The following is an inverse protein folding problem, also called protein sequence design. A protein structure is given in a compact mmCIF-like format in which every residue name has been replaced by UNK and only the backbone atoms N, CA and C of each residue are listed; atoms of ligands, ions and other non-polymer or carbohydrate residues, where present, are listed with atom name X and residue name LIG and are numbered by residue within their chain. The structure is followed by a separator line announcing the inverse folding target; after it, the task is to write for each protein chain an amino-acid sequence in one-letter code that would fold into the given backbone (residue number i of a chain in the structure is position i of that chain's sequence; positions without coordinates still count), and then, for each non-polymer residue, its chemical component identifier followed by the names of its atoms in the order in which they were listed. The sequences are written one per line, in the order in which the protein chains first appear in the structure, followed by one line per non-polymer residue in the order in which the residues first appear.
data_IF_383602557359
#
_entry.id   IF_383602557359
#
_cell.length_a   1.000
_cell.length_b   1.000
_cell.length_c   1.000
_cell.angle_alpha   90.00
_cell.angle_beta   90.00
_cell.angle_gamma   90.00
#
_symmetry.space_group_name_H-M   'P 1'
#
loop_
_entity.id
_entity.type
_entity.pdbx_description
1 polymer ?
#
# COMPACT_ATOMS: atom_id res chain seq x y z
N UNK A 1 18.70 -4.57 18.47
CA UNK A 1 18.52 -4.60 17.14
C UNK A 1 17.01 -4.98 16.86
N UNK A 2 15.90 -3.86 16.43
CA UNK A 2 14.67 -4.08 15.66
C UNK A 2 14.56 -4.13 14.71
N UNK A 3 13.63 -5.35 14.67
CA UNK A 3 13.63 -6.20 13.42
C UNK A 3 12.49 -5.73 12.16
N UNK A 4 12.07 -4.36 12.90
CA UNK A 4 11.13 -3.98 12.48
C UNK A 4 10.98 -2.92 11.03
N UNK A 5 12.60 -2.45 10.84
CA UNK A 5 13.24 -1.13 10.25
C UNK A 5 12.90 -1.48 8.85
N UNK A 6 12.05 -2.28 8.37
CA UNK A 6 12.77 -2.69 6.85
C UNK A 6 11.47 -2.20 5.48
N UNK A 7 10.54 -2.19 5.97
CA UNK A 7 9.47 -2.01 5.10
C UNK A 7 8.42 -0.34 5.25
N UNK A 8 8.15 -0.07 6.33
CA UNK A 8 7.77 1.03 6.71
C UNK A 8 8.80 2.26 6.07
N UNK A 9 10.27 1.93 6.73
CA UNK A 9 11.37 2.68 6.63
C UNK A 9 11.60 2.94 4.54
N UNK A 10 11.28 1.74 3.72
CA UNK A 10 11.11 1.76 2.33
C UNK A 10 10.55 2.63 1.88
N UNK A 11 8.73 2.87 2.35
CA UNK A 11 8.07 3.47 1.91
C UNK A 11 8.09 4.86 2.16
N UNK A 12 8.63 5.26 3.53
CA UNK A 12 9.09 6.26 4.10
C UNK A 12 10.20 7.32 3.30
N UNK A 13 11.20 6.41 3.07
CA UNK A 13 12.52 6.67 2.06
C UNK A 13 11.37 6.77 0.71
N UNK A 14 10.88 5.99 -0.07
CA UNK A 14 10.48 6.79 -1.04
C UNK A 14 9.39 8.05 -1.00
N UNK A 15 8.32 8.23 -0.15
CA UNK A 15 7.95 9.77 0.54
C UNK A 15 9.02 10.74 0.19
N UNK A 16 10.16 10.63 1.23
CA UNK A 16 11.19 11.26 1.25
C UNK A 16 11.88 11.72 0.21
N UNK A 17 12.16 10.68 -0.86
CA UNK A 17 13.23 10.88 -2.02
C UNK A 17 12.15 11.34 -3.41
N UNK A 18 10.91 11.91 -2.98
CA UNK A 18 10.04 12.23 -4.32
C UNK A 18 9.45 13.45 -3.90
N UNK A 19 9.61 13.91 -2.51
CA UNK A 19 9.24 15.05 -1.94
C UNK A 19 10.07 16.30 -2.00
N UNK A 20 11.64 15.61 -2.17
CA UNK A 20 12.30 17.41 -2.49
C UNK A 20 12.86 17.91 -1.04
N UNK A 21 12.77 17.35 0.34
CA UNK A 21 12.87 17.34 1.55
C UNK A 21 14.13 18.62 1.77
N UNK A 22 13.72 19.66 2.88
CA UNK A 22 14.04 20.88 2.95
C UNK A 22 14.70 20.67 4.72
N UNK A 23 15.30 20.93 5.80
CA UNK A 23 15.50 21.34 6.80
C UNK A 23 14.20 22.09 7.47
N UNK A 24 13.79 21.51 8.96
CA UNK A 24 12.42 22.11 9.37
C UNK A 24 13.07 23.57 9.79
N UNK A 25 14.36 23.58 10.39
CA UNK A 25 14.98 25.02 10.68
C UNK A 25 15.00 25.81 9.80
N UNK A 26 15.13 25.16 8.15
CA UNK A 26 15.11 26.17 7.21
C UNK A 26 13.25 26.56 6.61
N UNK A 27 12.90 25.84 7.15
CA UNK A 27 11.30 26.32 6.61
C UNK A 27 10.65 26.78 7.45
N UNK A 28 10.52 26.90 8.72
CA UNK A 28 9.94 27.89 9.67
C UNK A 28 11.03 29.18 9.87
N UNK A 29 11.54 29.79 8.92
CA UNK A 29 12.58 31.23 8.20
C UNK A 29 11.25 31.39 6.99
N UNK A 30 10.81 30.84 6.75
CA UNK A 30 9.46 31.17 5.51
C UNK A 30 8.72 31.88 6.53
N UNK A 31 8.08 32.88 5.44
CA UNK A 31 6.91 33.78 6.06
C UNK A 31 5.92 32.41 6.19
N UNK A 32 5.09 32.56 7.51
CA UNK A 32 3.48 31.87 7.54
C UNK A 32 3.90 30.58 7.95
N UNK A 33 5.09 30.45 7.78
CA UNK A 33 5.29 28.76 8.29
C UNK A 33 5.05 28.69 9.70
N UNK A 34 4.18 27.62 10.41
CA UNK A 34 3.75 26.80 11.62
C UNK A 34 4.04 25.40 11.57
N UNK A 35 4.78 24.77 12.23
CA UNK A 35 4.92 23.62 12.72
C UNK A 35 3.67 22.94 12.36
N UNK A 36 2.92 23.19 12.89
CA UNK A 36 1.14 22.96 13.07
C UNK A 36 0.52 23.13 11.85
N UNK A 37 1.07 23.47 11.31
CA UNK A 37 0.39 23.95 9.21
C UNK A 37 1.12 23.52 8.35
N UNK A 38 2.13 22.53 8.75
CA UNK A 38 3.30 22.20 7.46
C UNK A 38 3.04 20.47 8.08
N UNK A 39 3.62 19.75 7.11
CA UNK A 39 4.06 18.34 6.74
C UNK A 39 5.32 18.58 7.22
N UNK A 40 5.60 17.41 7.99
CA UNK A 40 7.11 17.42 9.06
C UNK A 40 6.96 16.38 9.64
N UNK A 41 8.05 16.00 8.76
CA UNK A 41 8.51 14.73 8.59
C UNK A 41 9.95 13.94 9.30
N UNK A 42 10.11 13.02 9.86
CA UNK A 42 11.29 12.48 10.51
C UNK A 42 12.50 11.54 9.62
N UNK A 43 13.43 12.05 9.67
CA UNK A 43 14.46 11.55 8.42
C UNK A 43 15.75 10.89 9.54
N UNK A 44 15.47 10.01 9.62
CA UNK A 44 16.44 9.30 10.66
C UNK A 44 16.97 10.51 12.12
N UNK A 45 16.06 10.50 12.51
CA UNK A 45 16.33 11.76 13.65
C UNK A 45 16.24 13.48 13.10
N UNK A 46 15.92 13.60 12.14
CA UNK A 46 16.46 15.23 11.77
C UNK A 46 14.91 15.02 11.07
N UNK A 47 14.11 16.30 11.91
CA UNK A 47 13.16 16.71 11.09
C UNK A 47 13.05 17.42 9.72
N UNK A 48 12.47 17.18 8.71
CA UNK A 48 12.26 18.01 7.44
C UNK A 48 10.80 18.19 7.07
N UNK A 49 10.96 18.80 5.65
CA UNK A 49 9.59 19.18 5.44
C UNK A 49 9.98 19.31 4.11
N UNK A 50 8.83 18.78 2.89
CA UNK A 50 8.57 18.73 1.88
C UNK A 50 8.79 20.18 1.59
N UNK A 51 9.32 20.40 0.31
CA UNK A 51 9.97 21.91 -0.53
C UNK A 51 8.70 22.08 -0.90
N UNK A 52 8.43 21.48 -1.67
CA UNK A 52 6.46 21.59 -2.57
C UNK A 52 5.76 22.72 -1.82
N UNK A 53 5.63 22.94 -0.03
CA UNK A 53 4.92 23.83 0.79
C UNK A 53 5.04 25.34 0.57
N UNK A 54 6.39 25.69 0.22
CA UNK A 54 7.29 26.98 0.02
C UNK A 54 7.19 27.25 -1.94
N UNK A 55 6.42 28.65 -1.57
CA UNK A 55 6.84 29.17 -2.93
C UNK A 55 7.16 30.82 -2.79
N UNK A 56 8.56 31.09 -3.15
CA UNK A 56 9.64 32.23 -3.21
C UNK A 56 9.72 32.62 -1.31
N UNK A 57 10.03 31.78 -0.57
CA UNK A 57 9.93 31.71 1.09
C UNK A 57 8.67 32.03 1.62
N UNK A 58 7.79 31.85 0.86
CA UNK A 58 6.13 31.80 1.63
C UNK A 58 5.25 30.87 1.52
N UNK A 59 4.81 30.59 2.56
CA UNK A 59 4.23 28.76 2.81
C UNK A 59 2.89 29.23 1.96
N UNK A 60 2.70 28.47 0.97
CA UNK A 60 1.16 28.40 -0.05
C UNK A 60 0.01 28.17 1.26
N UNK A 61 -0.91 29.53 1.21
CA UNK A 61 -2.32 28.68 2.22
C UNK A 61 -3.25 28.10 1.59
N UNK A 62 -2.84 27.59 0.36
CA UNK A 62 -3.61 26.26 -0.18
C UNK A 62 -3.00 25.13 0.50
N UNK A 63 -1.72 24.91 0.75
CA UNK A 63 -1.27 23.91 1.21
C UNK A 63 -1.23 24.16 3.14
N UNK A 64 -1.79 25.02 3.33
CA UNK A 64 -2.13 24.98 4.74
C UNK A 64 -3.26 24.45 5.17
N UNK A 65 -4.25 24.76 4.37
CA UNK A 65 -5.65 24.36 4.25
C UNK A 65 -5.90 22.99 3.92
N UNK A 66 -4.81 22.15 3.23
CA UNK A 66 -5.05 21.29 3.06
C UNK A 66 -4.49 20.01 4.06
N UNK A 67 -2.87 20.85 4.81
CA UNK A 67 -2.47 19.94 6.09
C UNK A 67 -3.04 20.15 7.57
N UNK A 68 -3.94 20.94 7.53
CA UNK A 68 -4.87 21.06 8.77
C UNK A 68 -6.12 20.08 8.17
N UNK A 69 -6.94 20.02 6.81
CA UNK A 69 -7.39 18.95 7.12
C UNK A 69 -7.69 17.95 7.09
N UNK A 70 -5.87 17.60 6.65
CA UNK A 70 -5.49 16.12 6.77
C UNK A 70 -5.10 15.57 8.35
N UNK A 71 -4.77 16.92 9.40
CA UNK A 71 -4.64 16.30 10.43
C UNK A 71 -2.75 16.60 10.72
N UNK A 72 -2.38 17.15 9.37
CA UNK A 72 -0.75 16.49 9.58
C UNK A 72 0.37 16.87 10.58
N UNK A 73 -0.50 17.73 11.80
CA UNK A 73 0.54 17.40 12.96
C UNK A 73 0.19 16.51 13.60
N UNK A 74 -0.90 15.48 13.61
CA UNK A 74 -0.87 14.47 14.17
C UNK A 74 -0.81 13.21 13.13
N UNK A 75 -0.67 12.92 11.90
CA UNK A 75 -0.50 12.63 10.99
C UNK A 75 0.45 12.51 9.93
N UNK A 76 1.66 13.19 10.09
CA UNK A 76 2.34 14.15 8.91
C UNK A 76 2.46 13.28 8.06
N UNK A 77 3.30 11.78 7.85
CA UNK A 77 3.36 11.04 6.79
C UNK A 77 1.74 10.22 6.26
N UNK A 78 0.82 10.57 6.68
CA UNK A 78 -0.70 10.18 5.43
C UNK A 78 -0.56 11.52 4.73
N UNK A 79 -0.20 12.41 5.24
CA UNK A 79 -0.38 13.88 4.77
C UNK A 79 0.76 13.76 3.78
N UNK A 80 1.68 13.61 3.99
CA UNK A 80 2.47 13.54 3.09
C UNK A 80 2.06 12.58 1.71
N UNK A 81 1.48 11.18 2.12
CA UNK A 81 0.90 10.76 1.32
C UNK A 81 -0.13 10.95 0.06
N UNK A 82 -1.18 11.51 1.16
CA UNK A 82 -1.95 12.68 0.41
C UNK A 82 -1.69 13.10 -0.80
N UNK A 83 -0.58 14.18 -0.26
CA UNK A 83 -0.03 14.75 -1.54
C UNK A 83 0.43 14.26 -2.90
N UNK A 84 0.92 12.94 -2.42
CA UNK A 84 1.62 12.00 -3.62
C UNK A 84 0.64 11.32 -4.62
N UNK A 85 -0.39 11.14 -3.74
CA UNK A 85 -1.29 10.32 -4.75
C UNK A 85 -2.28 11.19 -5.67
N UNK A 86 -2.06 9.88 -6.92
CA UNK A 86 -3.35 10.67 -8.04
C UNK A 86 -4.51 10.33 -7.76
N UNK A 87 -5.62 11.86 -8.14
CA UNK A 87 -7.02 11.83 -7.46
C UNK A 87 -7.78 12.04 -9.05
N UNK A 88 -9.06 11.17 -9.40
CA UNK A 88 -9.98 11.18 -9.82
C UNK A 88 -10.46 12.91 -10.11
N UNK A 89 -10.80 13.56 -8.97
CA UNK A 89 -11.30 15.12 -9.21
C UNK A 89 -10.02 15.90 -9.67
N UNK A 90 -9.04 15.50 -9.44
CA UNK A 90 -7.85 15.88 -10.18
C UNK A 90 -7.23 15.89 -11.48
N UNK A 91 -8.02 14.80 -12.44
CA UNK A 91 -7.62 14.40 -13.72
C UNK A 91 -6.74 13.20 -13.90
N UNK A 92 -6.43 12.46 -12.52
CA UNK A 92 -5.62 11.65 -12.09
C UNK A 92 -3.91 12.18 -12.56
N UNK A 93 -4.14 13.83 -11.48
CA UNK A 93 -3.03 14.03 -10.89
C UNK A 93 -2.62 14.39 -9.89
N UNK A 94 -1.51 14.37 -9.13
CA UNK A 94 -1.40 14.40 -7.93
C UNK A 94 -1.61 15.74 -7.40
N UNK A 95 -2.03 16.18 -6.00
CA UNK A 95 -2.37 17.36 -5.44
C UNK A 95 -0.78 18.10 -5.43
N UNK A 96 0.54 17.71 -5.79
CA UNK A 96 1.94 17.98 -5.51
C UNK A 96 2.07 18.55 -6.86
N UNK A 97 1.12 18.18 -8.20
CA UNK A 97 1.51 18.48 -9.68
C UNK A 97 0.56 19.70 -9.36
N UNK A 98 -0.71 19.59 -9.50
CA UNK A 98 -1.96 20.43 -9.10
C UNK A 98 -1.29 21.74 -8.81
N UNK A 99 -0.87 21.65 -7.50
CA UNK A 99 -0.09 22.68 -6.83
C UNK A 99 1.28 23.56 -7.63
N UNK A 100 2.11 22.81 -8.06
CA UNK A 100 3.24 23.29 -9.14
C UNK A 100 2.78 24.03 -10.18
N UNK A 101 1.71 23.01 -10.97
CA UNK A 101 0.90 24.37 -11.88
C UNK A 101 -0.10 24.90 -11.67
N UNK A 102 0.05 25.52 -10.09
CA UNK A 102 -1.38 26.85 -9.62
C UNK A 102 -2.79 26.51 -10.40
N UNK A 103 -2.82 25.22 -10.41
CA UNK A 103 -4.06 24.19 -10.53
C UNK A 103 -5.21 23.84 -9.34
N UNK A 104 -3.87 23.71 -8.18
CA UNK A 104 -5.25 23.52 -7.01
C UNK A 104 -5.41 24.35 -6.37
N UNK A 105 -6.86 24.36 -5.63
CA UNK A 105 -7.70 25.04 -5.45
C UNK A 105 -7.68 24.62 -3.79
N UNK A 106 -8.53 25.06 -2.57
CA UNK A 106 -8.83 24.97 -1.58
C UNK A 106 -10.61 24.17 -1.96
N UNK A 107 -11.23 24.06 -2.99
CA UNK A 107 -12.20 24.07 -3.32
C UNK A 107 -11.71 22.42 -3.72
N UNK A 108 -10.92 22.27 -5.18
CA UNK A 108 -10.02 21.00 -5.07
C UNK A 108 -10.03 19.68 -3.81
N UNK A 109 -9.10 20.83 -3.11
CA UNK A 109 -8.41 19.82 -1.98
C UNK A 109 -9.84 19.32 -1.31
N UNK A 110 -10.85 20.15 -1.00
CA UNK A 110 -11.70 19.46 -0.44
C UNK A 110 -12.48 18.76 -1.23
N UNK A 111 -13.00 18.54 -2.45
CA UNK A 111 -13.34 17.98 -3.79
C UNK A 111 -12.42 16.33 -3.07
N UNK A 112 -11.31 16.37 -3.67
CA UNK A 112 -10.51 15.58 -3.18
C UNK A 112 -10.71 14.58 -2.03
N UNK A 113 -10.41 15.25 -1.12
CA UNK A 113 -10.67 14.90 0.57
C UNK A 113 -11.92 13.95 0.58
N UNK A 114 -12.98 15.11 0.45
CA UNK A 114 -14.22 14.11 0.03
C UNK A 114 -14.44 13.21 -0.64
N UNK A 115 -13.86 13.29 -1.47
CA UNK A 115 -13.89 12.41 -2.93
C UNK A 115 -13.45 10.60 -2.28
N UNK A 116 -12.19 10.79 -1.71
CA UNK A 116 -11.17 9.74 -0.92
C UNK A 116 -11.97 8.96 0.05
N UNK A 117 -12.43 10.06 0.75
CA UNK A 117 -13.62 9.79 2.46
C UNK A 117 -14.88 9.17 1.56
N UNK A 118 -15.60 9.80 0.29
CA UNK A 118 -16.82 8.97 -0.18
C UNK A 118 -16.71 7.93 -0.86
N UNK A 119 -15.57 7.30 -1.68
CA UNK A 119 -15.09 6.31 -1.90
C UNK A 119 -14.67 5.15 -0.91
N UNK A 120 -14.03 5.84 0.17
CA UNK A 120 -14.33 4.73 1.37
C UNK A 120 -15.46 4.16 1.78
N UNK A 121 -16.53 5.45 1.47
CA UNK A 121 -17.69 5.24 2.46
C UNK A 121 -18.82 4.95 1.40
N UNK A 122 -18.55 4.61 -0.13
CA UNK A 122 -19.11 3.69 -1.27
C UNK A 122 -18.74 2.58 -1.17
N UNK A 123 -17.28 2.48 -1.06
CA UNK A 123 -16.83 1.13 -1.03
C UNK A 123 -17.16 0.26 0.05
N UNK A 124 -17.28 0.89 1.27
CA UNK A 124 -17.93 0.51 2.81
C UNK A 124 -19.33 0.08 2.98
N UNK A 125 -20.06 0.76 2.21
CA UNK A 125 -21.46 0.59 1.95
C UNK A 125 -21.86 -0.49 1.10
N UNK A 126 -21.21 -0.32 -0.47
CA UNK A 126 -21.35 -1.49 -1.67
C UNK A 126 -20.90 -2.80 -0.94
N UNK A 127 -19.87 -2.57 -0.36
CA UNK A 127 -19.02 -3.79 0.48
C UNK A 127 -19.57 -4.49 1.88
N UNK A 128 -20.78 -4.06 2.38
CA UNK A 128 -21.48 -4.32 3.67
C UNK A 128 -22.75 -3.95 3.51
N UNK A 129 -23.46 -3.77 2.59
CA UNK A 129 -24.76 -3.46 2.33
C UNK A 129 -25.44 -3.14 3.58
N UNK A 130 -25.01 -2.00 4.30
CA UNK A 130 -25.65 -1.03 5.09
C UNK A 130 -25.04 0.43 5.35
N UNK A 131 -26.13 1.49 5.49
CA UNK A 131 -26.09 2.67 5.50
C UNK A 131 -25.07 2.93 6.40
N UNK A 132 -24.18 3.80 6.33
CA UNK A 132 -22.69 3.75 7.58
C UNK A 132 -23.35 5.02 8.12
N UNK A 133 -23.52 5.50 9.56
CA UNK A 133 -23.63 6.80 10.25
C UNK A 133 -22.01 6.54 10.79
N UNK A 134 -21.96 7.97 10.38
CA UNK A 134 -20.64 8.36 10.95
C UNK A 134 -19.86 8.73 12.28
N UNK A 135 -19.00 7.76 12.48
CA UNK A 135 -18.36 7.74 13.97
C UNK A 135 -16.96 7.42 13.88
N UNK A 136 -16.40 8.56 14.52
CA UNK A 136 -14.74 9.13 14.09
C UNK A 136 -14.05 7.58 15.18
N UNK A 137 -13.54 6.15 14.32
CA UNK A 137 -12.29 5.45 14.76
C UNK A 137 -11.18 6.13 14.32
N UNK A 138 -10.38 6.39 15.45
CA UNK A 138 -9.20 6.54 14.94
C UNK A 138 -8.36 5.60 14.60
N UNK A 139 -7.47 5.75 13.26
CA UNK A 139 -7.05 4.59 12.33
C UNK A 139 -5.77 3.62 13.02
N UNK A 140 -4.90 4.57 14.00
CA UNK A 140 -3.57 4.05 14.06
C UNK A 140 -3.35 2.83 15.03
N UNK A 141 -4.43 2.79 16.11
CA UNK A 141 -4.60 1.93 16.84
C UNK A 141 -5.09 0.73 16.04
N UNK A 142 -5.93 0.44 14.91
CA UNK A 142 -6.08 -0.56 14.10
C UNK A 142 -4.96 -1.16 13.66
N UNK A 143 -4.15 -0.30 12.99
CA UNK A 143 -2.73 -0.47 12.49
C UNK A 143 -1.58 -1.14 13.35
N UNK A 144 -1.33 -0.58 14.40
CA UNK A 144 -0.39 -0.97 15.15
C UNK A 144 -0.42 -2.45 15.90
N UNK A 145 -1.59 -2.58 16.28
CA UNK A 145 -1.95 -3.93 16.95
C UNK A 145 -2.24 -5.22 16.16
N UNK A 146 -2.34 -4.86 14.82
CA UNK A 146 -2.45 -5.70 13.46
C UNK A 146 -0.86 -6.19 13.18
N UNK A 147 0.00 -4.99 12.83
CA UNK A 147 1.49 -5.39 12.50
C UNK A 147 2.17 -6.27 13.58
N UNK A 148 2.04 -6.16 14.68
CA UNK A 148 3.03 -7.00 15.75
C UNK A 148 2.68 -8.21 16.06
N UNK A 149 1.22 -8.58 15.41
CA UNK A 149 0.99 -9.74 15.95
C UNK A 149 0.48 -10.83 14.48
N UNK A 150 0.82 -10.05 14.04
CA UNK A 150 0.47 -10.66 12.62
C UNK A 150 1.75 -11.50 12.20
N UNK A 151 3.17 -11.10 12.20
CA UNK A 151 4.59 -11.62 12.29
C UNK A 151 4.31 -13.30 12.02
N UNK A 152 4.69 -13.66 13.47
CA UNK A 152 4.60 -14.97 13.73
C UNK A 152 3.15 -15.83 13.45
N UNK A 153 2.25 -15.44 13.83
CA UNK A 153 0.25 -15.79 13.43
C UNK A 153 0.45 -15.97 11.73
N UNK A 154 1.00 -15.07 10.71
CA UNK A 154 0.94 -15.18 9.42
C UNK A 154 2.06 -16.52 9.19
N UNK A 155 3.22 -16.27 9.14
CA UNK A 155 4.29 -17.47 8.79
C UNK A 155 3.14 -18.81 9.22
N UNK A 156 2.76 -18.90 10.25
CA UNK A 156 2.12 -20.17 10.71
C UNK A 156 0.43 -20.38 9.97
N UNK A 157 -0.06 -19.29 9.57
CA UNK A 157 -1.50 -19.12 9.22
C UNK A 157 -1.03 -19.46 7.56
N UNK A 158 0.26 -18.92 7.16
CA UNK A 158 0.39 -19.14 5.70
C UNK A 158 1.11 -20.72 5.36
N UNK A 159 1.51 -20.94 6.28
CA UNK A 159 1.75 -22.57 6.13
C UNK A 159 1.12 -23.57 6.33
N UNK A 160 0.17 -23.13 6.69
CA UNK A 160 -1.21 -23.92 6.78
C UNK A 160 -1.98 -24.32 5.75
N UNK A 161 -1.45 -23.72 4.69
CA UNK A 161 -2.22 -24.07 3.32
C UNK A 161 -1.45 -24.91 2.48
N UNK A 162 -1.76 -25.68 1.79
CA UNK A 162 -1.12 -26.72 0.76
C UNK A 162 0.53 -25.98 0.11
N UNK A 163 0.79 -26.63 0.35
CA UNK A 163 3.02 -26.52 0.21
C UNK A 163 3.35 -26.94 -0.70
N UNK A 164 3.66 -26.73 -1.71
CA UNK A 164 4.72 -27.92 -2.30
C UNK A 164 6.37 -27.73 -2.04
N UNK A 165 7.10 -28.94 -2.22
CA UNK A 165 8.70 -28.00 -2.41
C UNK A 165 9.07 -28.35 -3.94
N UNK A 166 10.02 -27.52 -4.12
CA UNK A 166 10.68 -27.26 -5.33
C UNK A 166 10.62 -28.74 -6.44
N UNK A 167 10.46 -30.03 -6.46
CA UNK A 167 10.82 -30.98 -6.70
C UNK A 167 9.01 -31.09 -7.57
N UNK A 168 8.27 -31.45 -6.32
CA UNK A 168 6.66 -31.64 -6.04
C UNK A 168 6.24 -30.54 -7.38
N UNK A 169 6.57 -29.13 -7.09
CA UNK A 169 5.80 -28.08 -7.83
C UNK A 169 6.61 -27.93 -9.45
N UNK A 170 7.60 -28.12 -9.76
CA UNK A 170 8.15 -28.62 -10.99
C UNK A 170 7.48 -29.91 -11.83
N UNK A 171 6.91 -30.52 -10.96
CA UNK A 171 6.88 -32.16 -11.59
C UNK A 171 5.30 -31.63 -11.81
N UNK A 172 4.75 -30.89 -11.00
CA UNK A 172 3.10 -30.55 -10.98
C UNK A 172 3.43 -29.50 -12.44
N UNK A 173 3.41 -28.55 -12.57
CA UNK A 173 3.80 -27.96 -13.41
C UNK A 173 4.06 -28.24 -14.61
N UNK A 174 5.18 -29.40 -14.78
CA UNK A 174 5.44 -30.29 -16.25
C UNK A 174 6.37 -29.53 -16.78
N UNK A 175 7.31 -29.07 -16.04
CA UNK A 175 8.56 -28.14 -16.27
C UNK A 175 9.31 -28.43 -15.44
N UNK A 176 11.01 -28.71 -15.46
CA UNK A 176 12.39 -28.47 -15.23
C UNK A 176 12.01 -27.63 -13.67
N UNK A 177 12.48 -28.34 -12.60
CA UNK A 177 13.31 -27.44 -11.42
C UNK A 177 14.05 -26.43 -12.08
N UNK A 178 14.89 -26.17 -12.94
CA UNK A 178 15.56 -25.20 -13.14
C UNK A 178 14.49 -23.61 -13.35
N UNK A 179 13.84 -24.45 -14.40
CA UNK A 179 12.57 -23.07 -15.00
C UNK A 179 11.48 -22.72 -13.97
N UNK A 180 11.12 -23.92 -13.02
CA UNK A 180 10.57 -23.04 -11.89
C UNK A 180 11.14 -22.37 -11.04
N UNK A 181 12.38 -21.94 -10.76
CA UNK A 181 13.59 -21.55 -10.46
C UNK A 181 14.42 -20.12 -10.68
N UNK A 182 13.70 -20.36 -12.28
CA UNK A 182 14.12 -19.29 -13.13
C UNK A 182 12.16 -18.29 -12.93
N UNK A 183 11.49 -18.56 -12.87
CA UNK A 183 9.94 -18.39 -12.48
C UNK A 183 10.20 -17.41 -11.34
N UNK A 184 10.55 -18.49 -10.28
CA UNK A 184 10.90 -17.79 -8.75
C UNK A 184 11.22 -16.21 -8.89
N UNK A 185 12.97 -16.58 -9.11
CA UNK A 185 13.91 -15.56 -9.51
C UNK A 185 13.13 -14.11 -10.13
N UNK A 186 12.19 -14.60 -11.46
CA UNK A 186 12.04 -13.46 -12.22
C UNK A 186 10.73 -12.34 -12.01
N UNK A 187 10.19 -13.21 -10.17
CA UNK A 187 9.21 -12.87 -9.13
C UNK A 187 7.57 -13.50 -9.99
N UNK A 188 7.59 -14.13 -10.99
CA UNK A 188 6.41 -14.68 -11.28
C UNK A 188 5.75 -15.89 -10.38
N UNK A 189 6.55 -15.76 -9.94
CA UNK A 189 6.35 -17.44 -8.86
C UNK A 189 6.61 -16.83 -7.25
N UNK A 190 5.62 -17.13 -6.07
CA UNK A 190 6.08 -17.01 -5.01
C UNK A 190 6.90 -18.28 -4.52
N UNK A 191 7.58 -18.14 -3.34
CA UNK A 191 8.50 -19.29 -2.86
C UNK A 191 8.71 -18.31 -1.53
N UNK A 192 8.21 -19.28 -0.33
CA UNK A 192 9.17 -18.88 1.14
C UNK A 192 9.76 -19.95 1.81
N UNK A 193 10.58 -19.66 2.47
CA UNK A 193 11.74 -20.52 3.39
C UNK A 193 10.78 -21.21 4.15
N UNK A 194 10.66 -22.55 4.52
CA UNK A 194 10.32 -23.52 5.61
C UNK A 194 11.30 -24.19 6.13
N UNK A 195 12.01 -23.65 7.80
CA UNK A 195 12.77 -24.29 7.69
C UNK A 195 14.54 -24.89 7.10
N UNK A 196 14.43 -23.80 6.45
CA UNK A 196 15.45 -23.66 5.85
C UNK A 196 15.60 -24.13 4.51
N UNK A 197 14.03 -24.55 3.88
CA UNK A 197 14.05 -25.19 2.47
C UNK A 197 13.01 -24.24 1.99
N UNK A 198 13.30 -24.23 0.40
CA UNK A 198 12.07 -23.25 -0.37
C UNK A 198 10.90 -24.33 -0.71
N UNK A 199 9.97 -23.41 -0.41
CA UNK A 199 8.14 -24.04 -0.52
C UNK A 199 7.58 -23.22 -1.66
N UNK A 200 6.94 -23.50 -2.04
CA UNK A 200 5.94 -22.75 -3.09
C UNK A 200 4.17 -23.27 -2.51
N UNK A 201 3.89 -21.95 -2.30
CA UNK A 201 1.98 -22.33 -2.42
C UNK A 201 1.75 -23.01 -3.29
N UNK A 202 0.56 -24.37 -3.40
CA UNK A 202 0.49 -25.13 -4.43
C UNK A 202 -0.57 -24.13 -4.93
N UNK A 203 -1.66 -23.64 -4.85
CA UNK A 203 -2.76 -22.38 -5.59
C UNK A 203 -2.07 -21.75 -6.93
N UNK A 204 -0.78 -22.05 -6.86
CA UNK A 204 0.09 -20.82 -7.76
C UNK A 204 0.37 -22.25 -8.94
N UNK A 205 0.52 -23.09 -8.88
CA UNK A 205 0.12 -24.34 -9.96
C UNK A 205 -0.79 -25.17 -10.35
N UNK A 206 -1.63 -24.96 -11.35
CA UNK A 206 -2.69 -25.03 -12.03
C UNK A 206 -2.19 -26.00 -13.14
N UNK A 207 -3.46 -27.03 -13.98
CA UNK A 207 -3.45 -27.10 -15.25
C UNK A 207 -4.38 -26.40 -15.96
N UNK A 208 -4.39 -25.09 -15.70
CA UNK A 208 -5.67 -23.85 -16.14
C UNK A 208 -4.00 -23.21 -16.64
N UNK A 209 -3.71 -22.55 -17.85
CA UNK A 209 -3.05 -21.54 -18.31
C UNK A 209 -3.43 -20.41 -18.03
N UNK A 210 -4.53 -20.08 -17.92
CA UNK A 210 -5.34 -19.03 -18.23
C UNK A 210 -5.13 -18.68 -16.36
N UNK A 211 -5.62 -19.57 -15.28
CA UNK A 211 -5.48 -19.52 -14.16
C UNK A 211 -3.31 -19.05 -14.13
N UNK A 212 -3.00 -19.78 -14.06
CA UNK A 212 -1.73 -19.55 -13.95
C UNK A 212 -1.02 -18.20 -15.10
N UNK A 213 -1.55 -17.65 -15.59
CA UNK A 213 -1.26 -16.33 -16.15
C UNK A 213 -1.82 -15.26 -15.52
N UNK A 214 -2.74 -15.51 -14.97
CA UNK A 214 -3.34 -14.27 -13.88
C UNK A 214 -2.65 -14.48 -12.39
N UNK A 215 -2.23 -15.54 -11.83
CA UNK A 215 -1.59 -15.33 -10.54
C UNK A 215 -0.06 -14.88 -11.21
N UNK A 216 0.77 -15.34 -12.11
CA UNK A 216 1.46 -14.57 -12.11
C UNK A 216 2.06 -12.65 -12.47
N UNK A 217 0.62 -12.44 -12.90
CA UNK A 217 0.28 -11.37 -13.17
C UNK A 217 -0.04 -10.63 -12.01
N UNK A 218 -0.70 -10.89 -11.11
CA UNK A 218 -1.22 -10.43 -9.70
C UNK A 218 0.59 -10.39 -8.85
N UNK A 219 1.02 -11.51 -9.16
CA UNK A 219 2.13 -11.98 -8.32
C UNK A 219 3.76 -10.85 -9.11
N UNK A 220 3.67 -10.34 -9.94
CA UNK A 220 4.08 -9.35 -10.35
C UNK A 220 3.82 -7.85 -10.18
N UNK A 221 2.64 -7.47 -10.05
CA UNK A 221 1.74 -6.46 -9.58
C UNK A 221 2.21 -6.29 -7.89
N UNK A 222 2.21 -7.24 -7.17
CA UNK A 222 2.57 -7.33 -5.61
C UNK A 222 4.08 -7.10 -5.62
N UNK A 223 5.24 -7.54 -6.49
CA UNK A 223 6.32 -7.31 -6.69
C UNK A 223 6.85 -8.12 -5.90
N UNK A 224 6.73 -9.77 -6.02
CA UNK A 224 6.84 -11.08 -4.95
C UNK A 224 8.39 -10.97 -5.01
N UNK A 225 9.30 -11.12 -5.83
CA UNK A 225 10.56 -10.72 -6.04
C UNK A 225 11.44 -10.02 -4.68
N UNK A 226 10.58 -8.78 -4.54
CA UNK A 226 11.31 -7.93 -3.27
C UNK A 226 10.53 -8.47 -2.29
N UNK A 227 9.23 -8.73 -1.97
CA UNK A 227 8.35 -9.17 -0.50
C UNK A 227 7.82 -10.15 -1.01
N UNK A 228 8.56 -11.70 -1.25
CA UNK A 228 7.38 -13.01 -0.91
C UNK A 228 6.35 -13.42 -0.11
N UNK A 229 6.97 -12.85 1.27
CA UNK A 229 6.03 -13.20 2.26
C UNK A 229 5.00 -12.56 2.67
N UNK A 230 4.85 -11.13 1.49
CA UNK A 230 3.37 -10.54 2.17
C UNK A 230 2.79 -10.50 0.78
N UNK A 231 3.13 -10.91 -0.29
CA UNK A 231 2.50 -11.64 -1.36
C UNK A 231 1.61 -12.46 -0.96
N UNK A 232 2.34 -13.56 -0.14
CA UNK A 232 2.08 -15.13 0.07
C UNK A 232 0.56 -14.25 1.39
N UNK A 233 0.83 -13.27 1.76
CA UNK A 233 -0.11 -13.20 2.99
C UNK A 233 -1.21 -12.50 2.63
N UNK A 234 -1.22 -11.79 1.24
CA UNK A 234 -2.19 -11.18 0.77
C UNK A 234 -2.96 -12.27 -0.09
N UNK A 235 -2.79 -13.35 -0.63
CA UNK A 235 -3.50 -14.43 -1.51
C UNK A 235 -3.94 -15.22 -0.30
N UNK A 236 -3.36 -15.71 0.98
CA UNK A 236 -4.08 -16.65 1.29
C UNK A 236 -5.30 -15.80 3.09
N UNK A 237 -4.58 -14.76 3.25
CA UNK A 237 -5.73 -14.11 4.26
C UNK A 237 -6.75 -13.72 4.01
N UNK A 238 -7.74 -13.83 4.68
CA UNK A 238 -8.86 -13.20 4.67
C UNK A 238 -8.73 -11.55 4.23
N UNK A 239 -9.03 -10.98 2.69
CA UNK A 239 -9.08 -9.43 2.56
C UNK A 239 -10.04 -9.20 3.50
N UNK A 240 -9.74 -7.71 4.11
CA UNK A 240 -10.29 -7.24 4.48
C UNK A 240 -11.75 -6.70 3.90
N UNK A 241 -11.46 -6.71 2.43
CA UNK A 241 -12.39 -5.81 1.52
C UNK A 241 -13.49 -6.57 1.29
N UNK A 242 -13.22 -7.72 1.49
CA UNK A 242 -14.22 -9.27 1.32
C UNK A 242 -15.04 -9.41 1.83
N UNK A 243 -16.05 -10.32 2.15
CA UNK A 243 -17.52 -11.21 2.82
C UNK A 243 -16.42 -11.68 3.94
N UNK A 244 -17.03 -11.79 5.60
CA UNK A 244 -16.13 -12.54 6.24
C UNK A 244 -15.40 -14.10 5.61
N UNK A 245 -13.84 -13.84 5.78
CA UNK A 245 -13.53 -15.34 5.62
C UNK A 245 -12.96 -15.33 4.48
N UNK A 246 -13.52 -14.68 3.47
CA UNK A 246 -12.80 -15.03 1.80
C UNK A 246 -11.39 -14.61 2.17
N UNK A 247 -10.32 -15.61 1.40
CA UNK A 247 -9.12 -14.75 1.30
C UNK A 247 -9.19 -14.69 -0.81
N UNK A 248 -8.11 -14.30 -1.64
CA UNK A 248 -7.86 -13.86 -2.76
C UNK A 248 -7.76 -15.43 -3.48
N UNK A 249 -6.87 -16.64 -2.46
CA UNK A 249 -6.86 -17.50 -3.11
C UNK A 249 -8.24 -18.42 -3.49
N UNK A 250 -9.35 -18.21 -2.69
CA UNK A 250 -10.68 -18.71 -3.00
C UNK A 250 -11.68 -17.97 -4.08
N UNK A 251 -11.45 -16.65 -4.24
CA UNK A 251 -11.41 -15.99 -5.38
C UNK A 251 -11.13 -16.53 -6.85
N UNK A 252 -9.78 -17.01 -6.25
CA UNK A 252 -9.26 -17.95 -7.82
C UNK A 252 -10.09 -18.73 -7.91
N UNK A 253 -9.96 -19.93 -7.04
CA UNK A 253 -10.75 -20.92 -6.97
C UNK A 253 -12.46 -20.81 -7.72
N UNK A 254 -12.55 -19.59 -7.08
CA UNK A 254 -14.44 -19.21 -7.61
C UNK A 254 -14.25 -18.58 -9.18
N UNK A 255 -13.02 -18.41 -10.01
CA UNK A 255 -12.59 -17.86 -11.22
C UNK A 255 -13.78 -16.39 -11.13
N UNK A 256 -13.18 -15.71 -10.27
CA UNK A 256 -13.21 -14.45 -10.05
C UNK A 256 -12.49 -13.48 -10.64
N UNK A 257 -12.21 -13.89 -11.29
CA UNK A 257 -10.90 -13.04 -12.06
C UNK A 257 -10.82 -11.42 -11.81
N UNK A 258 -12.01 -10.91 -12.78
CA UNK A 258 -11.95 -9.06 -12.28
C UNK A 258 -12.07 -8.67 -10.90
N UNK A 259 -12.50 -9.15 -10.49
CA UNK A 259 -12.66 -9.30 -8.52
C UNK A 259 -11.40 -8.79 -8.02
N UNK A 260 -10.71 -10.31 -8.26
CA UNK A 260 -8.92 -10.54 -8.07
C UNK A 260 -8.06 -9.06 -8.67
N UNK A 261 -8.40 -8.59 -10.01
CA UNK A 261 -7.72 -7.53 -10.40
C UNK A 261 -7.85 -6.24 -9.82
N UNK A 262 -8.80 -6.08 -9.52
CA UNK A 262 -10.03 -4.71 -8.48
C UNK A 262 -9.01 -4.69 -7.37
N UNK A 263 -9.13 -6.44 -6.56
CA UNK A 263 -8.68 -6.04 -5.30
C UNK A 263 -6.79 -5.97 -5.39
N UNK A 264 -6.33 -6.50 -5.98
CA UNK A 264 -5.00 -6.08 -6.14
C UNK A 264 -4.41 -4.92 -6.76
N UNK A 265 -5.40 -4.34 -7.36
CA UNK A 265 -5.29 -2.91 -7.48
C UNK A 265 -5.78 -1.84 -6.24
N UNK A 266 -6.64 -2.55 -5.93
CA UNK A 266 -6.84 -1.62 -4.52
C UNK A 266 -5.50 -1.70 -3.04
N UNK A 267 -5.50 -3.02 -2.94
CA UNK A 267 -3.82 -3.45 -2.30
C UNK A 267 -2.70 -2.25 -2.65
N UNK A 268 -2.54 -1.95 -4.37
CA UNK A 268 -1.13 -1.19 -4.74
C UNK A 268 -1.54 -0.05 -4.49
N UNK A 269 -2.87 0.40 -4.72
CA UNK A 269 -3.15 1.69 -4.60
C UNK A 269 -3.52 2.35 -3.27
N UNK A 270 -3.91 1.39 -2.69
CA UNK A 270 -3.98 1.56 -0.75
C UNK A 270 -2.88 1.80 0.02
N UNK A 271 -1.53 1.03 -0.34
CA UNK A 271 -0.13 0.95 0.52
C UNK A 271 0.39 2.58 -0.60
N UNK A 272 -0.24 3.35 0.65
CA UNK A 272 0.47 5.03 -0.01
C UNK A 272 0.17 5.52 1.37
#
# INVERSE_FOLDING_TARGET
MDPFSGTETAHYAAILHDLDCIPLQVALGCVGASEADLVVLDDAGTKVCPAFQFESDLVSPVVVYANRLLGASSDPWRAAAWWCRSAEPLGGATPVECLKDQTLTERKVTETIAWHRRMQHVLREALTGQAVVDDDVPWDQFIRARVEKVDAAVETHILRNDMLTLPSAAERAGISVEDLTNCIRSGELIAIADAGEQVVPAFQISDDMQRNELVRTINGLLDVARSPWAAASWWTQPSAYLEKELNPVQLLDAGKHELLMQLVDAEINCEV
#
